data_IF_536428199104
#
_entry.id   IF_536428199104
#
_cell.length_a   1.000
_cell.length_b   1.000
_cell.length_c   1.000
_cell.angle_alpha   90.00
_cell.angle_beta   90.00
_cell.angle_gamma   90.00
#
_symmetry.space_group_name_H-M   'P 1'
#
loop_
_entity.id
_entity.type
_entity.pdbx_description
1 polymer ?
#
# COMPACT_ATOMS: atom_id res chain seq x y z
N UNK A 1 11.22 0.54 -16.94
CA UNK A 1 12.18 1.61 -15.63
C UNK A 1 11.32 2.59 -14.81
N UNK A 2 11.02 2.20 -13.85
CA UNK A 2 9.94 3.00 -13.25
C UNK A 2 10.89 4.35 -12.82
N UNK A 3 10.82 5.82 -12.66
CA UNK A 3 11.25 6.70 -12.19
C UNK A 3 11.04 7.17 -10.87
N UNK A 4 11.92 6.53 -9.92
CA UNK A 4 11.81 6.83 -8.81
C UNK A 4 11.90 8.57 -8.54
N UNK A 5 11.00 9.08 -7.61
CA UNK A 5 10.55 10.22 -7.15
C UNK A 5 11.85 10.51 -6.36
N UNK A 6 12.63 11.43 -6.90
CA UNK A 6 14.07 11.94 -5.68
C UNK A 6 13.14 12.62 -4.12
N UNK A 7 11.86 13.04 -4.27
CA UNK A 7 11.31 13.29 -3.09
C UNK A 7 10.48 12.34 -2.32
N UNK A 8 10.57 11.54 -2.80
CA UNK A 8 9.31 10.33 -1.89
C UNK A 8 10.56 9.19 -1.21
N UNK A 9 10.95 9.35 -0.13
CA UNK A 9 11.97 8.76 0.92
C UNK A 9 10.88 7.52 1.54
N UNK A 10 11.74 6.29 1.88
CA UNK A 10 11.36 5.43 2.48
C UNK A 10 10.46 5.48 3.58
N UNK A 11 11.02 5.32 5.22
CA UNK A 11 12.34 5.62 5.44
C UNK A 11 12.68 4.28 6.33
N UNK A 12 12.62 3.30 5.95
CA UNK A 12 13.18 1.88 6.31
C UNK A 12 14.16 1.12 5.73
N UNK A 13 14.25 1.78 4.56
CA UNK A 13 15.46 0.95 3.87
C UNK A 13 16.54 1.88 3.93
N UNK A 14 17.58 0.58 4.67
CA UNK A 14 18.91 1.75 5.07
C UNK A 14 19.93 2.58 3.84
N UNK A 15 19.47 2.40 2.90
CA UNK A 15 20.31 3.38 1.92
C UNK A 15 19.45 4.95 1.35
N UNK A 16 19.87 6.08 2.60
CA UNK A 16 19.76 7.26 2.37
C UNK A 16 20.80 7.96 2.15
N UNK A 17 20.53 9.01 1.53
CA UNK A 17 21.12 10.07 1.18
C UNK A 17 20.22 10.89 2.13
N UNK A 18 20.99 11.22 3.49
CA UNK A 18 20.13 12.32 4.47
C UNK A 18 20.14 13.14 3.30
N UNK A 19 18.53 13.97 3.39
CA UNK A 19 18.61 15.53 2.98
C UNK A 19 19.15 16.23 3.71
N UNK A 20 19.90 17.13 3.50
CA UNK A 20 21.16 18.24 4.24
C UNK A 20 20.33 18.94 4.72
N UNK A 21 20.03 19.87 6.04
CA UNK A 21 18.79 20.12 6.32
C UNK A 21 18.17 21.46 6.01
N UNK A 22 19.04 22.37 5.26
CA UNK A 22 18.95 23.58 4.20
C UNK A 22 18.15 23.05 2.94
N UNK A 23 18.28 21.87 2.50
CA UNK A 23 17.18 21.39 1.44
C UNK A 23 16.06 21.01 2.23
N UNK A 24 16.21 20.14 3.24
CA UNK A 24 14.49 19.52 3.83
C UNK A 24 13.73 20.78 4.38
N UNK A 25 14.20 22.24 4.67
CA UNK A 25 13.53 23.36 5.54
C UNK A 25 12.87 24.07 4.05
N UNK A 26 13.47 23.45 3.04
CA UNK A 26 12.47 24.22 1.60
C UNK A 26 11.26 23.78 1.26
N UNK A 27 10.93 22.22 1.82
CA UNK A 27 9.54 21.56 1.43
C UNK A 27 9.00 21.17 2.89
N UNK A 28 7.82 20.83 2.55
CA UNK A 28 6.63 20.40 3.94
C UNK A 28 6.92 18.74 3.86
N UNK A 29 7.24 18.24 4.58
CA UNK A 29 7.03 16.95 4.92
C UNK A 29 6.11 16.15 4.79
N UNK A 30 5.44 15.09 4.36
CA UNK A 30 4.06 14.59 4.02
C UNK A 30 4.51 13.25 4.50
N UNK A 31 4.06 12.80 6.02
CA UNK A 31 3.99 11.33 6.10
C UNK A 31 3.21 10.55 5.56
N UNK A 32 3.36 9.32 5.08
CA UNK A 32 1.98 8.44 4.22
C UNK A 32 2.90 7.03 5.52
N UNK A 33 2.08 7.00 6.23
CA UNK A 33 2.45 5.70 7.11
C UNK A 33 1.36 4.23 6.76
N UNK A 34 0.35 4.41 6.74
CA UNK A 34 -0.61 3.36 6.51
C UNK A 34 -1.63 3.74 5.50
N UNK A 35 -2.02 3.23 4.19
CA UNK A 35 -3.31 3.41 3.61
C UNK A 35 -4.54 2.50 4.21
N UNK A 36 -5.63 3.65 3.78
CA UNK A 36 -7.03 2.58 3.91
C UNK A 36 -6.84 2.08 3.41
N UNK A 37 -6.88 0.42 3.88
CA UNK A 37 -7.03 -0.42 2.93
C UNK A 37 -8.78 -1.38 2.35
N UNK A 38 -8.73 -1.14 3.29
CA UNK A 38 -10.86 -1.26 3.49
C UNK A 38 -11.76 -0.15 2.28
N UNK A 39 -11.24 1.24 2.37
CA UNK A 39 -11.50 1.98 1.40
C UNK A 39 -10.89 1.58 0.09
N UNK A 40 -9.93 1.28 -0.02
CA UNK A 40 -9.32 1.22 -1.28
C UNK A 40 -10.08 -0.28 -1.80
N UNK A 41 -10.01 -1.42 -0.91
CA UNK A 41 -10.86 -2.64 -1.71
C UNK A 41 -12.43 -2.17 -2.09
N UNK A 42 -13.00 -1.40 -1.14
CA UNK A 42 -14.75 -1.18 -1.55
C UNK A 42 -14.65 -0.34 -2.40
N UNK A 43 -13.66 0.79 -2.86
CA UNK A 43 -13.99 1.27 -4.48
C UNK A 43 -13.60 0.80 -5.29
N UNK A 44 -12.39 -0.19 -5.69
CA UNK A 44 -11.75 -1.21 -6.14
C UNK A 44 -13.21 -2.19 -6.39
N UNK A 45 -13.91 -2.68 -5.59
CA UNK A 45 -14.76 -3.82 -5.54
C UNK A 45 -16.12 -3.08 -6.59
N UNK A 46 -16.38 -1.51 -6.11
CA UNK A 46 -17.09 -0.36 -6.90
C UNK A 46 -17.29 -0.32 -8.26
N UNK A 47 -15.55 0.25 -8.68
CA UNK A 47 -15.08 0.18 -10.04
C UNK A 47 -14.90 -0.67 -10.88
N UNK A 48 -15.19 -2.41 -10.33
CA UNK A 48 -15.27 -3.37 -11.13
C UNK A 48 -16.57 -3.93 -11.25
N UNK A 49 -17.60 -2.73 -10.61
CA UNK A 49 -19.45 -3.62 -10.85
C UNK A 49 -19.75 -4.58 -9.83
N UNK A 50 -18.98 -4.68 -8.85
CA UNK A 50 -19.62 -6.45 -8.31
C UNK A 50 -20.65 -5.82 -7.24
N UNK A 51 -22.22 -6.41 -7.66
CA UNK A 51 -23.16 -6.33 -6.91
C UNK A 51 -23.54 -6.13 -5.65
N UNK A 52 -22.25 -6.95 -5.12
CA UNK A 52 -22.32 -6.82 -3.41
C UNK A 52 -20.75 -6.26 -3.15
N UNK A 53 -19.93 -5.09 -3.46
CA UNK A 53 -19.01 -4.73 -3.46
C UNK A 53 -18.67 -4.90 -2.25
N UNK A 54 -19.66 -3.76 -0.64
CA UNK A 54 -19.31 -3.92 0.25
C UNK A 54 -18.86 -5.58 0.73
N UNK A 55 -19.83 -6.10 0.81
CA UNK A 55 -19.80 -7.72 1.47
C UNK A 55 -18.28 -8.03 0.96
N UNK A 56 -17.75 -7.89 -0.26
CA UNK A 56 -16.52 -8.74 -0.73
C UNK A 56 -15.14 -7.85 -0.71
N UNK A 57 -15.61 -6.47 -0.59
CA UNK A 57 -14.48 -5.56 -0.10
C UNK A 57 -14.16 -6.19 1.43
N UNK A 58 -14.90 -5.95 2.34
CA UNK A 58 -15.20 -6.80 3.79
C UNK A 58 -14.41 -8.16 4.06
N UNK A 59 -14.72 -9.28 3.16
CA UNK A 59 -13.90 -10.63 3.28
C UNK A 59 -12.53 -10.40 2.62
N UNK A 60 -12.17 -9.22 1.62
CA UNK A 60 -11.11 -9.29 0.99
C UNK A 60 -10.04 -8.80 2.31
N UNK A 61 -10.82 -7.98 2.79
CA UNK A 61 -9.55 -6.60 3.71
C UNK A 61 -9.49 -7.57 4.72
N UNK A 62 -10.33 -8.79 5.63
CA UNK A 62 -9.98 -9.24 6.48
C UNK A 62 -9.18 -10.72 6.43
N UNK A 63 -9.25 -10.94 5.00
CA UNK A 63 -8.21 -12.08 4.47
C UNK A 63 -7.17 -11.43 4.26
N UNK A 64 -6.32 -10.28 3.99
CA UNK A 64 -5.28 -9.28 3.92
C UNK A 64 -4.84 -9.17 4.92
N UNK A 65 -5.32 -8.78 6.35
CA UNK A 65 -4.93 -8.53 7.85
C UNK A 65 -4.97 -10.07 8.00
N UNK A 66 -5.61 -11.14 7.76
CA UNK A 66 -5.27 -12.65 8.51
C UNK A 66 -3.83 -13.04 7.76
N UNK A 67 -3.46 -13.18 6.51
CA UNK A 67 -2.40 -12.87 5.70
C UNK A 67 -1.15 -12.15 6.33
N UNK A 68 -1.27 -10.77 6.83
CA UNK A 68 -0.56 -9.98 7.35
C UNK A 68 -0.41 -10.13 8.71
N UNK A 69 -1.33 -11.13 9.41
CA UNK A 69 -0.85 -11.73 10.94
C UNK A 69 -0.17 -12.94 10.43
N UNK A 70 -0.48 -13.78 10.00
CA UNK A 70 -0.16 -15.18 9.99
C UNK A 70 0.82 -15.91 9.41
N UNK A 71 0.69 -15.46 8.37
CA UNK A 71 2.38 -15.60 7.36
C UNK A 71 3.57 -15.39 7.43
N UNK A 72 4.50 -16.09 7.59
CA UNK A 72 6.04 -15.61 7.75
C UNK A 72 6.14 -14.25 7.03
N UNK A 73 7.41 -13.82 7.51
CA UNK A 73 7.41 -12.79 7.14
C UNK A 73 7.88 -12.48 5.73
N UNK A 74 8.81 -13.53 5.05
CA UNK A 74 9.52 -14.08 3.84
C UNK A 74 8.22 -14.12 2.99
N UNK A 75 7.13 -14.65 3.28
CA UNK A 75 6.19 -15.33 2.18
C UNK A 75 5.49 -13.32 1.96
N UNK A 76 5.07 -13.10 3.48
CA UNK A 76 4.19 -11.75 3.40
C UNK A 76 5.04 -10.65 2.64
N UNK A 77 6.21 -10.72 2.49
CA UNK A 77 7.21 -9.88 1.40
C UNK A 77 6.45 -9.80 -0.25
N UNK A 78 5.92 -11.06 -0.58
CA UNK A 78 5.53 -11.08 -1.83
C UNK A 78 4.52 -10.52 -2.32
N UNK A 79 3.69 -10.63 -0.41
CA UNK A 79 1.63 -10.73 -1.02
C UNK A 79 1.42 -9.13 -0.88
N UNK A 80 1.83 -8.07 -1.62
CA UNK A 80 1.18 -7.05 -1.60
C UNK A 80 0.32 -6.30 -1.52
N UNK A 81 -0.16 -4.87 -1.25
CA UNK A 81 -1.71 -4.85 -1.51
C UNK A 81 -2.41 -4.54 -2.78
N UNK A 82 -1.14 -4.47 -3.48
CA UNK A 82 -1.19 -4.30 -5.45
C UNK A 82 -1.51 -5.82 -5.68
N UNK A 83 -0.78 -6.75 -5.51
CA UNK A 83 -1.19 -8.40 -5.84
C UNK A 83 -2.88 -8.66 -5.31
N UNK A 84 -3.23 -8.06 -4.67
CA UNK A 84 -4.76 -8.57 -4.14
C UNK A 84 -5.75 -7.30 -4.79
N UNK A 85 -5.71 -5.88 -5.67
CA UNK A 85 -5.73 -5.03 -6.92
C UNK A 85 -6.03 -6.11 -8.12
N UNK A 86 -4.57 -6.63 -8.26
CA UNK A 86 -4.70 -7.29 -9.82
C UNK A 86 -5.96 -8.61 -9.50
N UNK A 87 -5.71 -9.16 -8.80
CA UNK A 87 -6.65 -10.23 -8.53
C UNK A 87 -8.01 -9.64 -8.56
N UNK A 88 -8.82 -8.61 -7.94
CA UNK A 88 -10.02 -7.74 -8.04
C UNK A 88 -10.61 -7.32 -9.67
N UNK A 89 -9.21 -7.47 -10.56
CA UNK A 89 -9.47 -7.07 -12.03
C UNK A 89 -10.16 -8.60 -12.77
N UNK A 90 -9.85 -9.93 -12.63
CA UNK A 90 -10.30 -10.85 -13.30
C UNK A 90 -11.26 -11.69 -12.32
#
# INVERSE_FOLDING_TARGET
>A
MATRNPFAINPNTGNYTILLSEIRSRFRMVSIVKPDVDQIFRIKCFEYNFKNSNVIAEKISLLYEIIRLYLPIEQRSVISLTSFIDLLQY
#
